data_IF_043654406233
#
_entry.id   IF_043654406233
#
_cell.length_a   1.000
_cell.length_b   1.000
_cell.length_c   1.000
_cell.angle_alpha   90.00
_cell.angle_beta   90.00
_cell.angle_gamma   90.00
#
_symmetry.space_group_name_H-M   'P 1'
#
loop_
_entity.id
_entity.type
_entity.pdbx_description
1 polymer ?
#
# COMPACT_ATOMS: atom_id res chain seq x y z
N UNK A 1 74.99 -5.82 22.64
CA UNK A 1 73.78 -4.76 22.69
C UNK A 1 72.85 -5.38 21.56
N UNK A 2 72.03 -5.94 21.97
CA UNK A 2 71.02 -6.17 21.02
C UNK A 2 70.01 -5.12 20.90
N UNK A 3 69.70 -4.54 19.80
CA UNK A 3 68.85 -3.20 20.11
C UNK A 3 67.21 -4.37 19.38
N UNK A 4 66.35 -4.74 20.21
CA UNK A 4 65.26 -5.09 19.86
C UNK A 4 64.23 -3.68 19.18
N UNK A 5 63.86 -3.48 18.24
CA UNK A 5 62.40 -2.59 17.59
C UNK A 5 61.34 -3.34 17.96
N UNK A 6 60.31 -2.58 18.32
CA UNK A 6 59.55 -3.03 18.64
C UNK A 6 58.32 -2.41 17.29
N UNK A 7 58.00 -3.01 16.07
CA UNK A 7 56.78 -3.02 15.62
C UNK A 7 55.53 -2.69 16.02
N UNK A 8 55.04 -1.47 16.22
CA UNK A 8 53.14 -1.15 16.76
C UNK A 8 52.60 -1.53 15.33
N UNK A 9 51.86 -2.53 15.18
CA UNK A 9 50.43 -2.46 14.40
C UNK A 9 49.72 -2.05 14.83
N UNK A 10 48.90 -0.43 14.42
CA UNK A 10 47.73 0.21 14.52
C UNK A 10 46.70 -0.60 13.68
N UNK A 11 45.89 -1.83 14.55
CA UNK A 11 44.74 -1.82 13.79
C UNK A 11 43.52 -1.03 13.75
N UNK A 12 43.88 -0.18 12.47
CA UNK A 12 42.33 0.43 11.90
C UNK A 12 41.21 0.04 11.86
N UNK A 13 40.20 -0.23 13.01
CA UNK A 13 38.83 -0.18 12.69
C UNK A 13 38.46 0.27 11.97
N UNK A 14 38.17 -0.10 11.01
CA UNK A 14 36.96 0.32 9.50
C UNK A 14 35.48 0.28 10.31
N UNK A 15 34.95 1.46 11.01
CA UNK A 15 33.65 1.57 11.25
C UNK A 15 32.75 1.70 9.93
N UNK A 16 32.72 0.50 9.44
CA UNK A 16 31.82 0.21 8.47
C UNK A 16 29.99 1.26 9.03
N UNK A 17 29.69 2.43 9.14
CA UNK A 17 28.73 3.10 9.02
C UNK A 17 27.85 2.45 7.91
N UNK A 18 26.98 1.75 8.22
CA UNK A 18 26.06 1.54 7.64
C UNK A 18 24.84 2.97 7.22
N UNK A 19 25.10 3.29 6.64
CA UNK A 19 24.20 4.10 6.11
C UNK A 19 22.68 3.45 5.85
N UNK A 20 22.11 3.18 6.36
CA UNK A 20 20.39 2.80 6.07
C UNK A 20 20.09 3.85 4.92
N UNK A 21 20.45 3.06 3.90
CA UNK A 21 19.74 4.46 2.34
C UNK A 21 18.13 4.05 2.54
N UNK A 22 17.54 5.16 3.23
CA UNK A 22 16.37 5.39 3.28
C UNK A 22 16.28 5.40 1.63
N UNK A 23 15.34 3.88 1.77
CA UNK A 23 14.74 3.70 0.24
C UNK A 23 13.48 4.28 0.18
N UNK A 24 13.45 5.77 -0.17
CA UNK A 24 12.20 6.56 -0.84
C UNK A 24 11.78 6.17 -2.17
N UNK A 25 10.63 6.17 -2.54
CA UNK A 25 10.25 5.22 -4.02
C UNK A 25 9.60 4.14 -4.11
N UNK A 26 9.61 3.72 -5.64
CA UNK A 26 8.97 2.17 -5.62
C UNK A 26 10.14 0.91 -4.75
N UNK A 27 9.24 0.18 -4.13
CA UNK A 27 10.10 -0.93 -3.50
C UNK A 27 9.39 -2.09 -4.33
N UNK A 28 10.72 -2.90 -5.31
CA UNK A 28 10.19 -4.17 -5.90
C UNK A 28 9.54 -5.24 -5.20
N UNK A 29 8.78 -6.05 -5.20
CA UNK A 29 8.04 -6.99 -4.31
C UNK A 29 9.03 -8.22 -5.27
N UNK A 30 9.55 -9.06 -4.17
CA UNK A 30 10.11 -10.18 -4.44
C UNK A 30 8.73 -11.40 -5.08
N UNK A 31 9.07 -12.26 -5.89
CA UNK A 31 8.33 -13.35 -6.19
C UNK A 31 8.21 -14.19 -5.40
N UNK A 32 9.34 -14.34 -4.45
CA UNK A 32 9.41 -15.20 -3.55
C UNK A 32 9.08 -14.94 -2.34
N UNK A 33 8.40 -13.56 -2.06
CA UNK A 33 8.30 -12.95 -0.57
C UNK A 33 9.79 -12.33 -0.16
N UNK A 34 8.95 -11.59 1.28
CA UNK A 34 10.20 -10.91 2.32
C UNK A 34 10.68 -12.74 3.13
N UNK A 35 11.53 -12.73 3.81
CA UNK A 35 12.23 -13.08 4.63
C UNK A 35 11.86 -12.19 5.98
N UNK A 36 11.15 -13.17 6.60
CA UNK A 36 10.49 -12.52 8.17
C UNK A 36 10.55 -13.04 9.80
N UNK A 37 10.45 -12.84 10.87
CA UNK A 37 10.36 -14.06 11.72
C UNK A 37 9.18 -15.18 11.52
N UNK A 38 9.55 -16.42 11.36
CA UNK A 38 8.60 -17.80 11.29
C UNK A 38 8.64 -17.65 10.17
N UNK A 39 9.01 -17.21 9.29
CA UNK A 39 8.92 -17.75 7.66
C UNK A 39 9.23 -17.10 6.55
N UNK A 40 8.45 -16.62 5.56
CA UNK A 40 8.23 -16.20 4.16
C UNK A 40 6.62 -15.14 3.80
N UNK A 41 6.81 -14.02 4.20
CA UNK A 41 5.53 -13.06 3.79
C UNK A 41 5.29 -12.90 2.38
N UNK A 42 4.40 -12.38 1.99
CA UNK A 42 4.47 -12.06 0.48
C UNK A 42 4.31 -10.05 0.74
N UNK A 43 3.84 -9.75 1.89
CA UNK A 43 4.08 -8.11 2.61
C UNK A 43 5.74 -7.87 2.67
N UNK A 44 6.01 -6.46 2.60
CA UNK A 44 6.88 -5.43 2.97
C UNK A 44 6.00 -4.25 3.74
N UNK A 45 6.59 -3.83 5.14
CA UNK A 45 6.28 -2.57 5.12
C UNK A 45 6.31 -1.84 4.71
N UNK A 46 5.95 -0.44 4.50
CA UNK A 46 5.45 0.91 3.81
C UNK A 46 5.96 1.77 5.08
N UNK A 47 5.00 1.47 6.42
CA UNK A 47 5.42 2.41 7.58
C UNK A 47 5.66 1.40 8.53
N UNK A 48 6.93 1.14 9.26
CA UNK A 48 7.44 0.78 10.26
C UNK A 48 7.23 0.95 11.99
N UNK A 49 6.52 2.30 12.16
CA UNK A 49 5.97 2.36 13.29
C UNK A 49 4.57 2.88 13.05
N UNK A 50 3.78 2.93 12.07
CA UNK A 50 2.51 2.63 12.35
C UNK A 50 1.91 1.37 12.81
N UNK A 51 0.63 1.60 13.38
CA UNK A 51 -0.11 0.23 14.25
C UNK A 51 -1.37 0.39 13.78
N UNK A 52 -1.65 -0.37 12.85
CA UNK A 52 -2.93 -0.50 12.04
C UNK A 52 -4.04 -1.22 12.92
N UNK A 53 -4.77 -0.38 13.33
CA UNK A 53 -6.33 -1.11 13.95
C UNK A 53 -5.47 -0.38 15.70
N UNK A 54 -4.64 0.64 15.81
CA UNK A 54 -4.63 0.46 17.76
C UNK A 54 -5.33 2.33 17.51
N UNK A 55 -5.81 2.35 18.95
CA UNK A 55 -6.16 3.81 19.34
C UNK A 55 -4.91 4.42 19.44
N UNK A 56 -4.56 4.94 18.27
CA UNK A 56 -3.18 6.03 18.40
C UNK A 56 -3.57 6.84 19.49
N UNK A 57 -3.54 6.68 20.63
CA UNK A 57 -3.22 7.78 21.39
C UNK A 57 -2.02 9.05 21.36
N UNK A 58 -0.67 8.60 20.57
CA UNK A 58 0.26 9.60 20.48
C UNK A 58 0.25 9.32 18.53
N UNK A 59 0.13 10.78 17.78
CA UNK A 59 0.16 10.76 16.54
C UNK A 59 2.00 10.24 16.09
N UNK A 60 2.32 8.75 14.94
CA UNK A 60 3.29 8.73 14.81
C UNK A 60 4.22 10.04 14.23
N UNK A 61 5.18 9.61 14.33
CA UNK A 61 6.48 10.99 13.83
C UNK A 61 6.59 10.56 11.69
N UNK A 62 5.29 10.23 11.80
CA UNK A 62 5.45 10.00 10.16
C UNK A 62 5.87 11.30 9.07
N UNK A 63 6.67 11.01 8.55
CA UNK A 63 7.68 12.12 7.78
C UNK A 63 7.40 11.70 6.64
N UNK A 64 6.17 12.70 5.58
CA UNK A 64 6.15 12.10 4.08
C UNK A 64 7.07 12.43 3.24
N UNK A 65 8.46 12.92 3.71
CA UNK A 65 9.68 13.43 2.88
C UNK A 65 10.81 12.68 3.07
N UNK A 66 10.34 11.08 3.92
CA UNK A 66 11.94 10.13 3.70
C UNK A 66 12.06 9.93 5.31
N UNK A 67 11.28 10.14 6.56
CA UNK A 67 11.71 9.36 7.87
C UNK A 67 11.76 8.16 7.48
N UNK A 68 12.31 7.60 8.54
CA UNK A 68 12.45 5.81 9.18
C UNK A 68 11.06 5.00 8.46
N UNK A 69 10.01 5.71 9.04
CA UNK A 69 8.63 4.75 8.52
C UNK A 69 8.09 5.03 6.84
N UNK A 70 9.09 5.47 5.95
CA UNK A 70 8.34 5.74 4.57
C UNK A 70 9.16 4.91 3.82
N UNK A 71 9.70 3.54 3.75
CA UNK A 71 10.07 2.89 2.84
C UNK A 71 9.94 2.91 1.40
N UNK A 72 8.28 3.37 1.51
CA UNK A 72 7.54 2.98 -0.13
C UNK A 72 7.30 4.51 -0.77
N UNK A 73 7.17 5.78 0.13
CA UNK A 73 6.80 6.94 -0.56
C UNK A 73 7.57 7.75 -1.74
N UNK A 74 6.67 8.27 -2.14
CA UNK A 74 7.10 9.14 -3.81
C UNK A 74 6.51 10.36 -3.45
N UNK A 75 7.58 11.47 -4.08
CA UNK A 75 7.76 12.91 -3.35
C UNK A 75 6.43 13.37 -4.41
N UNK A 76 5.85 12.71 -5.32
CA UNK A 76 5.16 13.72 -6.09
C UNK A 76 3.99 12.55 -6.69
N UNK A 77 2.84 13.17 -7.05
CA UNK A 77 1.73 12.30 -7.68
C UNK A 77 1.14 12.51 -9.10
N UNK A 78 1.53 13.42 -9.19
CA UNK A 78 1.98 13.95 -11.11
C UNK A 78 3.07 14.80 -11.69
N UNK A 79 3.87 13.96 -12.29
CA UNK A 79 3.90 12.29 -11.99
C UNK A 79 4.52 11.85 -10.80
N UNK A 80 3.94 10.43 -10.61
CA UNK A 80 4.43 9.64 -9.45
C UNK A 80 5.93 9.04 -10.06
N UNK A 81 6.43 9.04 -11.23
CA UNK A 81 7.89 9.02 -11.73
C UNK A 81 8.18 9.82 -12.73
N UNK A 82 9.43 10.40 -12.21
CA UNK A 82 9.79 11.35 -13.43
C UNK A 82 10.14 10.23 -14.84
N UNK A 83 10.04 11.59 -15.97
CA UNK A 83 9.75 10.45 -17.11
C UNK A 83 8.41 9.67 -17.73
N UNK A 84 7.65 10.07 -16.81
CA UNK A 84 6.26 8.93 -16.92
C UNK A 84 5.09 10.23 -17.31
N UNK A 85 4.00 9.77 -18.08
CA UNK A 85 3.02 10.66 -18.63
C UNK A 85 1.57 10.05 -18.57
N UNK A 86 0.66 10.72 -18.05
CA UNK A 86 -0.60 10.03 -17.59
C UNK A 86 -1.14 9.71 -19.13
N UNK A 87 -1.73 8.87 -19.27
CA UNK A 87 -2.17 7.75 -20.75
C UNK A 87 -3.88 7.52 -20.25
N UNK A 88 -3.99 7.18 -18.99
CA UNK A 88 -5.18 6.96 -18.39
C UNK A 88 -6.04 7.73 -17.13
N UNK A 89 -6.89 7.23 -17.07
CA UNK A 89 -7.78 8.17 -15.59
C UNK A 89 -9.31 7.69 -15.94
N UNK A 90 -9.80 7.02 -14.79
CA UNK A 90 -11.13 7.05 -14.75
C UNK A 90 -11.48 7.19 -13.11
N UNK A 91 -12.67 7.61 -12.78
CA UNK A 91 -13.85 7.42 -11.64
C UNK A 91 -14.82 7.05 -11.73
N UNK A 92 -14.88 5.98 -10.49
CA UNK A 92 -15.62 4.82 -10.06
C UNK A 92 -16.72 4.79 -8.87
N UNK A 93 -17.90 4.96 -8.17
CA UNK A 93 -18.37 4.94 -7.86
C UNK A 93 -18.05 3.22 -7.05
N UNK A 94 -17.85 3.64 -5.26
CA UNK A 94 -17.87 2.41 -4.33
C UNK A 94 -18.70 2.31 -4.25
N UNK A 95 -19.87 1.39 -4.31
CA UNK A 95 -21.07 0.66 -3.88
C UNK A 95 -21.41 -0.47 -3.37
N UNK A 96 -22.06 -1.15 -2.07
CA UNK A 96 -22.28 -1.60 -1.70
C UNK A 96 -23.29 -1.90 -1.20
N UNK A 97 -24.41 -3.04 -1.32
CA UNK A 97 -25.63 -3.39 -1.01
C UNK A 97 -26.81 -1.68 -1.66
N UNK A 98 -26.09 -1.56 -2.52
CA UNK A 98 -26.81 -0.14 -3.40
C UNK A 98 -26.65 1.15 -3.08
N UNK A 99 -25.36 1.27 -1.90
CA UNK A 99 -25.34 2.35 -1.22
C UNK A 99 -23.93 3.02 -1.84
N UNK A 100 -23.95 4.17 -1.79
CA UNK A 100 -22.42 4.91 -2.80
C UNK A 100 -21.56 5.02 -1.67
N UNK A 101 -20.53 4.29 -1.14
CA UNK A 101 -19.96 4.35 -0.19
C UNK A 101 -18.39 5.53 -0.21
N UNK A 102 -18.00 5.53 -1.16
CA UNK A 102 -17.04 6.76 -1.99
C UNK A 102 -16.51 6.15 -3.20
N UNK A 103 -15.50 6.79 -3.78
CA UNK A 103 -15.27 7.04 -5.31
C UNK A 103 -13.84 5.96 -5.31
N UNK A 104 -13.60 5.76 -6.00
CA UNK A 104 -12.19 5.27 -6.65
C UNK A 104 -11.76 6.04 -8.04
N UNK A 105 -10.77 6.59 -7.84
CA UNK A 105 -9.68 7.41 -9.33
C UNK A 105 -8.87 6.13 -9.41
N UNK A 106 -9.19 5.98 -10.60
CA UNK A 106 -7.95 4.90 -11.58
C UNK A 106 -6.94 5.30 -12.24
N UNK A 107 -6.18 5.67 -12.68
CA UNK A 107 -4.60 6.07 -13.47
C UNK A 107 -3.98 5.05 -13.95
N UNK A 108 -3.28 5.79 -15.21
CA UNK A 108 -2.43 4.74 -16.06
C UNK A 108 -1.40 5.88 -16.11
N UNK A 109 0.09 5.60 -15.42
CA UNK A 109 1.11 6.45 -15.96
C UNK A 109 1.68 5.53 -17.22
N UNK A 110 2.57 5.90 -18.17
CA UNK A 110 3.38 5.41 -18.78
C UNK A 110 5.14 5.93 -19.12
N UNK A 111 6.11 4.77 -19.39
CA UNK A 111 6.92 5.50 -19.73
C UNK A 111 7.02 6.36 -21.58
N UNK A 112 8.07 6.77 -21.68
CA UNK A 112 8.08 7.31 -22.98
C UNK A 112 8.35 6.20 -23.56
N UNK A 113 9.39 4.83 -23.35
CA UNK A 113 9.55 3.84 -24.37
C UNK A 113 8.12 2.85 -24.55
N UNK A 114 6.82 2.85 -23.87
CA UNK A 114 5.67 2.32 -23.83
C UNK A 114 6.04 0.72 -23.17
N UNK A 115 7.02 0.76 -22.64
CA UNK A 115 7.43 -0.57 -22.00
C UNK A 115 7.35 -0.88 -20.33
N UNK A 116 7.29 0.02 -19.64
CA UNK A 116 6.65 0.51 -18.04
C UNK A 116 5.49 1.07 -17.82
N UNK A 117 4.55 0.78 -17.37
CA UNK A 117 3.58 1.76 -16.33
C UNK A 117 3.36 1.36 -15.16
N UNK A 118 2.92 2.50 -14.23
CA UNK A 118 2.31 2.46 -13.53
C UNK A 118 0.91 2.71 -13.20
N UNK A 119 0.37 1.67 -12.83
CA UNK A 119 -1.08 1.85 -12.19
C UNK A 119 -1.49 2.22 -10.56
N UNK A 120 -2.26 3.49 -10.83
CA UNK A 120 -2.13 4.41 -9.63
C UNK A 120 -4.32 4.08 -9.08
N UNK A 121 -4.38 3.88 -8.10
CA UNK A 121 -5.67 4.04 -7.09
C UNK A 121 -5.41 4.91 -6.10
N UNK A 122 -6.88 5.57 -5.96
CA UNK A 122 -6.57 6.77 -5.09
C UNK A 122 -8.34 6.57 -4.60
N UNK A 123 -8.74 6.43 -3.43
CA UNK A 123 -9.89 6.19 -2.71
C UNK A 123 -10.52 7.89 -1.85
N UNK A 124 -12.34 7.95 -2.04
CA UNK A 124 -12.64 9.26 -1.08
C UNK A 124 -13.44 8.59 -0.72
N UNK A 125 -13.73 8.29 0.82
CA UNK A 125 -14.99 8.13 1.11
C UNK A 125 -16.66 9.32 1.48
N UNK A 126 -17.34 8.85 1.67
CA UNK A 126 -18.68 9.51 1.70
C UNK A 126 -19.05 9.61 3.05
N UNK A 127 -19.51 10.68 3.20
CA UNK A 127 -19.98 10.66 4.63
C UNK A 127 -21.85 9.63 4.37
N UNK A 128 -21.95 8.73 4.41
CA UNK A 128 -23.04 7.69 4.09
C UNK A 128 -22.83 6.69 5.31
N UNK A 129 -23.92 6.17 5.68
CA UNK A 129 -24.57 5.22 6.62
C UNK A 129 -24.43 3.88 5.43
N UNK A 130 -23.55 3.20 5.57
CA UNK A 130 -23.14 1.82 4.60
C UNK A 130 -24.13 0.47 5.08
N UNK A 131 -24.58 0.70 6.37
CA UNK A 131 -25.90 -0.39 6.59
C UNK A 131 -26.86 0.16 7.23
N UNK A 132 -27.72 0.92 6.74
CA UNK A 132 -28.79 1.66 8.14
C UNK A 132 -29.78 0.61 8.51
N UNK A 133 -29.26 -0.72 8.51
CA UNK A 133 -30.03 -2.14 9.51
C UNK A 133 -29.65 -2.37 11.01
N UNK A 134 -28.49 -1.49 10.97
CA UNK A 134 -27.59 -1.61 12.10
C UNK A 134 -27.73 -0.12 13.00
N UNK A 135 -27.80 -0.07 13.92
CA UNK A 135 -28.00 0.85 14.99
C UNK A 135 -27.08 1.99 14.64
N UNK A 136 -27.00 3.12 15.05
CA UNK A 136 -26.21 4.14 14.67
C UNK A 136 -25.52 4.43 13.30
N UNK A 137 -24.72 5.38 12.65
CA UNK A 137 -24.46 5.26 11.52
C UNK A 137 -23.31 4.41 11.16
N UNK A 138 -23.04 3.16 10.61
CA UNK A 138 -21.65 2.71 9.97
C UNK A 138 -21.02 3.30 8.89
N UNK A 139 -20.05 3.88 9.07
CA UNK A 139 -19.05 4.09 7.79
C UNK A 139 -18.31 3.01 7.70
N UNK A 140 -18.25 3.16 6.12
CA UNK A 140 -17.49 1.89 5.53
C UNK A 140 -16.01 2.29 5.60
N UNK A 141 -15.11 1.10 6.07
CA UNK A 141 -13.67 1.33 6.21
C UNK A 141 -13.12 0.60 5.39
N UNK A 142 -12.36 1.50 4.60
CA UNK A 142 -11.25 0.47 3.53
C UNK A 142 -10.13 0.17 4.09
N UNK A 143 -9.92 -1.33 4.75
CA UNK A 143 -8.69 -2.29 5.13
C UNK A 143 -7.89 -2.43 4.22
N UNK A 144 -8.49 -2.98 2.66
CA UNK A 144 -7.28 -3.56 2.08
C UNK A 144 -7.56 -2.93 0.41
N UNK A 145 -6.67 -2.26 -0.54
CA UNK A 145 -6.86 -2.28 -2.02
C UNK A 145 -6.30 -2.96 -2.78
N UNK A 146 -6.62 -3.86 -3.40
CA UNK A 146 -6.37 -4.96 -4.29
C UNK A 146 -6.41 -4.64 -5.79
N UNK A 147 -5.11 -4.95 -6.46
CA UNK A 147 -4.88 -4.49 -8.07
C UNK A 147 -4.41 -6.40 -8.22
N UNK A 148 -5.37 -6.91 -9.53
CA UNK A 148 -4.98 -7.62 -10.10
C UNK A 148 -3.97 -7.38 -11.63
N UNK A 149 -3.52 -8.24 -12.15
CA UNK A 149 -3.30 -8.30 -13.51
C UNK A 149 -1.74 -8.74 -13.64
N UNK A 150 -1.06 -8.62 -13.27
CA UNK A 150 1.03 -8.71 -12.88
C UNK A 150 1.19 -10.06 -13.04
N UNK A 151 0.53 -11.25 -13.33
CA UNK A 151 1.23 -12.13 -13.58
C UNK A 151 1.99 -12.39 -15.12
N UNK A 152 3.24 -12.35 -14.72
CA UNK A 152 4.05 -12.54 -16.19
C UNK A 152 4.50 -11.33 -16.66
N UNK A 153 4.54 -10.37 -15.86
CA UNK A 153 4.58 -8.98 -15.95
C UNK A 153 6.22 -8.21 -15.92
N UNK A 154 6.95 -8.90 -15.42
CA UNK A 154 8.27 -9.07 -15.17
C UNK A 154 8.45 -8.16 -13.68
N UNK A 155 9.13 -7.88 -12.92
CA UNK A 155 9.43 -7.31 -11.79
C UNK A 155 8.58 -6.02 -11.20
N UNK A 156 7.32 -6.16 -10.20
CA UNK A 156 6.53 -5.75 -9.76
C UNK A 156 6.68 -5.06 -8.74
N UNK A 157 6.93 -3.70 -8.56
CA UNK A 157 7.24 -2.88 -7.60
C UNK A 157 5.65 -1.78 -7.11
N UNK A 158 5.81 -1.52 -6.07
CA UNK A 158 4.79 -0.44 -5.44
C UNK A 158 5.76 0.58 -4.98
N UNK A 159 4.59 1.80 -4.84
CA UNK A 159 4.96 2.75 -4.10
C UNK A 159 3.49 3.75 -3.31
N UNK A 160 3.85 4.52 -2.49
CA UNK A 160 2.50 5.36 -2.34
C UNK A 160 2.87 6.89 -2.42
N UNK A 161 2.23 7.79 -2.93
CA UNK A 161 2.17 9.03 -1.88
C UNK A 161 1.15 9.97 -0.87
N UNK A 162 1.75 10.30 -0.22
CA UNK A 162 1.32 10.77 0.85
C UNK A 162 0.90 11.73 0.74
N UNK A 163 -0.35 12.40 0.66
CA UNK A 163 -1.33 13.58 0.66
C UNK A 163 -1.31 13.85 1.99
N UNK A 164 -0.02 14.86 3.12
CA UNK A 164 -0.06 15.65 3.74
C UNK A 164 -1.15 16.49 3.92
N UNK A 165 -2.34 16.58 5.14
CA UNK A 165 -3.26 17.30 5.63
C UNK A 165 -3.45 17.91 6.98
N UNK A 166 -2.35 18.67 7.09
CA UNK A 166 -2.17 18.72 8.63
C UNK A 166 -1.85 18.14 9.85
N UNK A 167 -1.72 18.44 11.30
CA UNK A 167 -1.89 18.14 12.35
C UNK A 167 -2.39 17.02 12.60
N UNK A 168 -2.64 15.77 12.87
CA UNK A 168 -3.69 14.91 13.34
C UNK A 168 -3.68 13.57 11.90
N UNK A 169 -2.85 13.31 10.69
CA UNK A 169 -2.66 12.34 9.96
C UNK A 169 -1.82 11.11 10.55
N UNK A 170 -3.40 10.00 10.28
CA UNK A 170 -1.90 8.98 10.67
C UNK A 170 -1.45 8.36 9.58
N UNK A 171 -0.97 7.74 10.68
CA UNK A 171 0.11 6.71 9.07
C UNK A 171 -0.78 5.44 9.07
N UNK A 172 -1.75 5.23 9.15
CA UNK A 172 -3.05 4.31 9.36
C UNK A 172 -3.39 4.03 7.44
N UNK A 173 -2.75 5.46 6.98
CA UNK A 173 -3.21 5.20 5.44
C UNK A 173 -2.86 4.37 4.51
N UNK A 174 -1.93 3.67 4.73
CA UNK A 174 -0.76 2.92 4.46
C UNK A 174 0.10 1.91 5.23
N UNK A 175 0.07 1.05 5.48
CA UNK A 175 0.20 0.42 6.72
C UNK A 175 1.70 -0.83 5.88
N UNK A 176 1.04 -1.63 4.75
CA UNK A 176 1.81 -2.63 4.12
C UNK A 176 1.39 -2.59 2.56
N UNK A 177 2.57 -3.38 1.71
CA UNK A 177 1.80 -3.93 0.49
C UNK A 177 2.48 -5.23 0.18
N UNK A 178 2.22 -6.39 -0.62
CA UNK A 178 2.69 -7.09 -0.91
C UNK A 178 2.05 -7.77 -2.06
N UNK A 179 2.64 -8.77 -3.00
CA UNK A 179 2.39 -9.91 -4.07
C UNK A 179 1.24 -10.80 -3.11
N UNK A 180 -0.24 -10.42 -2.60
CA UNK A 180 -0.79 -11.50 -1.84
C UNK A 180 -1.99 -10.94 -2.92
N UNK A 181 -3.29 -12.16 -2.55
CA UNK A 181 -4.79 -11.75 -2.72
C UNK A 181 -5.28 -11.86 -1.17
N UNK A 182 -4.49 -12.60 -0.17
CA UNK A 182 -5.20 -12.29 0.92
C UNK A 182 -5.63 -11.45 1.46
N UNK A 183 -6.55 -11.02 2.12
CA UNK A 183 -7.03 -9.93 2.94
C UNK A 183 -6.35 -9.81 4.69
N UNK A 184 -6.41 -9.25 5.32
CA UNK A 184 -6.44 -8.78 6.69
C UNK A 184 -7.14 -8.53 7.00
N UNK A 185 -8.07 -9.74 8.14
CA UNK A 185 -8.86 -9.96 8.97
C UNK A 185 -8.64 -9.59 10.14
N UNK A 186 -9.66 -8.54 10.56
CA UNK A 186 -9.38 -8.30 12.23
C UNK A 186 -10.53 -9.27 12.58
N UNK A 187 -9.94 -9.74 13.91
CA UNK A 187 -10.99 -10.67 14.80
C UNK A 187 -11.59 -9.50 15.67
N UNK A 188 -13.04 -9.21 15.95
CA UNK A 188 -14.00 -8.02 16.80
C UNK A 188 -12.91 -8.43 17.87
N UNK A 189 -12.67 -7.09 18.74
CA UNK A 189 -12.22 -7.01 19.72
C UNK A 189 -10.94 -7.42 19.93
N UNK A 190 -10.17 -7.30 19.14
CA UNK A 190 -8.46 -7.50 18.48
C UNK A 190 -7.52 -6.74 17.86
N UNK A 191 -7.76 -4.94 18.52
CA UNK A 191 -6.96 -3.99 17.63
C UNK A 191 -5.80 -4.33 17.88
N UNK A 192 -4.89 -4.78 19.26
CA UNK A 192 -3.63 -4.44 19.37
C UNK A 192 -2.75 -6.40 18.05
N UNK A 193 -3.51 -6.75 17.69
CA UNK A 193 -2.75 -7.80 17.14
C UNK A 193 -1.33 -6.91 16.00
N UNK A 194 -0.36 -7.10 16.61
CA UNK A 194 0.48 -6.60 15.03
C UNK A 194 0.45 -8.04 13.82
N UNK A 195 0.68 -7.03 12.80
CA UNK A 195 0.62 -7.66 11.31
C UNK A 195 1.53 -8.69 11.09
N UNK A 196 2.30 -9.56 11.60
CA UNK A 196 3.23 -10.48 11.62
C UNK A 196 2.85 -11.57 10.46
N UNK A 197 0.82 -11.42 10.63
CA UNK A 197 1.01 -12.66 9.65
C UNK A 197 0.93 -13.32 8.48
N UNK A 198 2.06 -14.42 8.18
CA UNK A 198 2.61 -14.91 7.39
C UNK A 198 1.98 -14.65 5.92
N UNK A 199 1.57 -13.88 5.15
CA UNK A 199 0.70 -14.15 3.68
C UNK A 199 1.20 -14.79 2.83
N UNK A 200 0.35 -15.64 1.98
CA UNK A 200 0.85 -16.43 0.89
C UNK A 200 0.78 -15.41 -0.36
N UNK A 201 1.52 -15.93 -1.00
CA UNK A 201 2.44 -14.66 -2.30
C UNK A 201 1.20 -15.56 -3.57
N UNK A 202 1.13 -14.10 -3.81
CA UNK A 202 0.19 -14.07 -5.32
C UNK A 202 1.41 -14.36 -6.49
N UNK A 203 0.83 -14.61 -7.56
CA UNK A 203 1.47 -14.07 -8.88
C UNK A 203 0.98 -13.40 -9.74
N UNK A 204 -0.40 -13.06 -9.12
CA UNK A 204 -1.22 -12.23 -9.89
C UNK A 204 -1.31 -10.66 -8.56
N UNK A 205 -2.02 -10.96 -8.25
CA UNK A 205 -2.42 -9.88 -6.90
C UNK A 205 -1.82 -9.04 -6.13
N UNK A 206 -1.51 -7.92 -6.05
CA UNK A 206 -0.87 -6.77 -5.04
C UNK A 206 -2.11 -6.22 -4.57
N UNK A 207 -1.91 -6.48 -3.22
CA UNK A 207 -2.47 -6.18 -1.69
C UNK A 207 -2.12 -4.75 -1.30
N UNK A 208 -2.86 -3.79 -0.98
CA UNK A 208 -2.08 -2.97 0.26
C UNK A 208 -3.13 -2.59 1.37
N UNK A 209 -2.55 -3.03 2.36
CA UNK A 209 -3.09 -2.77 3.99
C UNK A 209 -3.38 -1.82 3.95
N UNK A 210 -4.52 -0.68 4.51
CA UNK A 210 -4.97 0.72 4.87
C UNK A 210 -6.19 0.92 5.96
N UNK A 211 -6.13 2.20 6.17
CA UNK A 211 -7.21 2.26 6.66
C UNK A 211 -7.45 3.79 6.40
N UNK A 212 -8.98 3.73 6.22
CA UNK A 212 -9.75 4.90 4.99
C UNK A 212 -11.33 4.95 5.42
N UNK A 213 -11.27 5.98 5.67
CA UNK A 213 -12.91 5.79 6.60
C UNK A 213 -13.20 7.61 6.39
N UNK A 214 -14.72 7.70 6.33
CA UNK A 214 -15.13 9.24 6.53
C UNK A 214 -15.10 9.40 8.34
N UNK A 215 -15.67 8.47 8.88
CA UNK A 215 -15.46 9.03 10.23
C UNK A 215 -15.16 7.61 11.42
N UNK A 216 -13.98 7.71 11.98
CA UNK A 216 -13.19 6.42 12.88
C UNK A 216 -13.81 6.81 13.87
N UNK A 217 -14.08 5.85 14.71
CA UNK A 217 -14.79 6.08 15.93
C UNK A 217 -13.57 5.52 17.14
N UNK A 218 -12.54 4.57 16.76
CA UNK A 218 -11.73 4.75 17.55
C UNK A 218 -9.82 5.40 17.16
N UNK A 219 -9.53 5.28 15.87
CA UNK A 219 -8.95 6.17 15.16
C UNK A 219 -8.47 7.46 14.89
N UNK A 220 -8.14 8.25 13.31
CA UNK A 220 -7.76 9.22 12.78
C UNK A 220 -8.56 9.38 11.65
N UNK A 221 -9.94 9.83 11.38
CA UNK A 221 -10.59 10.04 10.47
C UNK A 221 -9.91 10.07 9.19
N UNK A 222 -9.78 9.07 7.98
CA UNK A 222 -9.17 9.77 6.85
C UNK A 222 -9.80 9.27 5.40
N UNK A 223 -10.69 10.46 4.99
CA UNK A 223 -12.04 10.22 4.18
C UNK A 223 -11.19 9.82 2.90
N UNK A 224 -9.73 10.21 2.57
CA UNK A 224 -9.00 10.29 1.16
C UNK A 224 -7.70 9.49 1.56
N UNK A 225 -7.90 8.99 0.57
CA UNK A 225 -6.26 7.61 0.81
C UNK A 225 -5.68 8.32 0.33
N UNK A 226 -4.15 7.81 0.62
CA UNK A 226 -2.88 8.13 0.08
C UNK A 226 -3.15 7.55 -1.76
N UNK A 227 -2.50 7.94 -2.76
CA UNK A 227 -2.57 7.46 -3.69
C UNK A 227 -1.70 5.96 -3.93
N UNK A 228 -2.26 4.99 -4.01
CA UNK A 228 -1.38 3.40 -4.28
C UNK A 228 -0.91 3.09 -5.94
N UNK A 229 0.37 3.16 -5.73
CA UNK A 229 1.29 3.18 -6.82
C UNK A 229 1.52 1.08 -7.15
N UNK A 230 1.07 0.84 -8.43
CA UNK A 230 1.83 -0.89 -8.91
C UNK A 230 2.69 -0.35 -10.14
N UNK A 231 3.96 -0.37 -10.39
CA UNK A 231 4.79 -0.41 -11.12
C UNK A 231 4.61 -1.86 -12.17
N UNK A 232 4.90 -1.99 -13.21
CA UNK A 232 4.98 -2.98 -13.80
C UNK A 232 5.43 -3.01 -15.27
N UNK A 233 5.65 -4.02 -16.16
CA UNK A 233 5.83 -3.72 -17.92
C UNK A 233 4.51 -4.09 -18.21
N UNK A 234 4.39 -3.29 -19.14
CA UNK A 234 3.19 -3.11 -20.08
C UNK A 234 3.84 -2.60 -21.51
N UNK A 235 2.56 -2.47 -22.75
CA UNK A 235 2.86 -2.39 -23.49
C UNK A 235 2.56 -0.95 -24.23
N UNK A 236 2.45 -0.42 -25.35
CA UNK A 236 2.05 0.55 -25.90
C UNK A 236 0.92 0.63 -25.88
N UNK A 237 0.00 0.01 -26.32
CA UNK A 237 -1.49 -0.66 -26.12
C UNK A 237 -2.49 0.47 -25.56
N UNK A 238 -3.53 1.05 -25.76
CA UNK A 238 -3.93 2.05 -24.82
C UNK A 238 -5.19 1.18 -23.79
N UNK A 239 -4.80 1.70 -22.63
CA UNK A 239 -5.41 1.39 -21.17
C UNK A 239 -6.75 1.07 -21.67
N UNK A 240 -7.51 -0.23 -21.35
CA UNK A 240 -8.59 -0.48 -21.63
C UNK A 240 -8.99 -1.43 -19.68
N UNK A 241 -10.09 -0.87 -19.15
CA UNK A 241 -10.38 -1.54 -18.05
C UNK A 241 -10.78 -3.16 -18.17
N UNK A 242 -10.53 -4.01 -17.41
CA UNK A 242 -10.30 -5.11 -17.27
C UNK A 242 -11.62 -5.80 -15.74
N UNK A 243 -12.50 -6.26 -16.27
CA UNK A 243 -13.43 -6.51 -15.19
C UNK A 243 -12.83 -7.54 -13.36
N UNK A 244 -13.33 -6.67 -12.57
CA UNK A 244 -13.06 -7.93 -11.41
C UNK A 244 -11.27 -7.75 -11.26
N UNK A 245 -10.33 -6.48 -11.44
CA UNK A 245 -8.93 -6.45 -11.50
C UNK A 245 -8.69 -5.26 -10.05
N UNK A 246 -9.82 -4.67 -9.82
CA UNK A 246 -10.16 -3.87 -8.51
C UNK A 246 -10.57 -4.35 -7.35
N UNK A 247 -10.30 -4.44 -5.93
CA UNK A 247 -10.99 -4.93 -4.90
C UNK A 247 -10.83 -3.54 -3.80
N UNK A 248 -11.88 -3.39 -2.95
CA UNK A 248 -11.52 -2.38 -1.91
C UNK A 248 -12.27 -2.98 -0.96
N UNK A 249 -11.88 -3.93 0.24
CA UNK A 249 -12.22 -4.37 1.21
C UNK A 249 -12.69 -3.63 2.63
N UNK A 250 -13.77 -4.02 3.14
CA UNK A 250 -13.71 -3.62 5.14
C UNK A 250 -13.74 -5.61 5.64
N UNK A 251 -12.59 -5.37 6.55
CA UNK A 251 -11.93 -6.56 7.02
C UNK A 251 -12.20 -7.09 8.25
N UNK A 252 -13.48 -6.46 8.75
CA UNK A 252 -14.08 -6.53 10.01
C UNK A 252 -13.32 -6.24 11.47
N UNK A 253 -12.67 -4.87 11.36
CA UNK A 253 -11.93 -4.19 12.33
C UNK A 253 -13.19 -3.16 13.00
N UNK A 254 -13.02 -3.03 14.57
CA UNK A 254 -14.39 -2.62 15.15
C UNK A 254 -14.98 -3.48 15.02
N UNK A 255 -15.24 -4.94 15.14
CA UNK A 255 -16.58 -5.36 14.58
C UNK A 255 -17.42 -5.02 13.11
N UNK A 256 -17.29 -4.70 12.79
CA UNK A 256 -17.80 -4.16 10.92
C UNK A 256 -17.75 -5.70 10.52
N UNK A 257 -18.59 -5.33 9.19
CA UNK A 257 -19.14 -6.92 8.23
C UNK A 257 -17.51 -6.72 7.43
N UNK A 258 -17.32 -8.08 7.07
CA UNK A 258 -16.23 -8.58 6.03
C UNK A 258 -17.32 -8.18 4.64
N UNK A 259 -16.56 -7.15 4.15
CA UNK A 259 -17.47 -6.46 2.65
C UNK A 259 -16.35 -6.58 1.71
N UNK A 260 -16.78 -6.52 0.31
CA UNK A 260 -15.60 -6.48 -0.45
C UNK A 260 -16.42 -5.77 -1.69
N UNK A 261 -15.98 -4.83 -2.07
CA UNK A 261 -16.33 -3.90 -3.29
C UNK A 261 -15.59 -3.79 -4.72
N UNK A 262 -15.99 -5.49 -6.08
CA UNK A 262 -15.46 -5.90 -6.98
C UNK A 262 -15.49 -4.85 -8.12
N UNK A 263 -14.63 -3.97 -8.80
CA UNK A 263 -14.44 -3.37 -9.63
C UNK A 263 -13.74 -3.54 -10.90
N UNK A 264 -14.03 -3.07 -11.97
CA UNK A 264 -13.23 -3.27 -13.55
C UNK A 264 -12.10 -1.69 -12.93
N UNK A 265 -11.06 -2.30 -13.75
CA UNK A 265 -9.84 -1.36 -13.73
C UNK A 265 -9.32 -1.33 -14.28
N UNK A 266 -8.00 -0.20 -14.72
CA UNK A 266 -6.81 -0.72 -15.51
C UNK A 266 -5.66 -2.03 -15.29
N UNK A 267 -5.39 -2.71 -15.86
CA UNK A 267 -4.55 -3.37 -16.05
C UNK A 267 -3.78 -3.63 -17.15
N UNK A 268 -2.32 -4.48 -17.24
CA UNK A 268 -1.72 -4.71 -18.39
C UNK A 268 -2.49 -5.29 -19.21
N UNK A 269 -2.38 -5.45 -20.59
CA UNK A 269 -2.74 -5.79 -21.44
C UNK A 269 -3.14 -6.91 -21.57
N UNK A 270 -3.92 -8.02 -21.80
CA UNK A 270 -4.09 -9.39 -21.29
C UNK A 270 -4.17 -9.96 -19.81
N UNK A 271 -4.43 -8.83 -18.99
CA UNK A 271 -4.49 -9.30 -17.56
C UNK A 271 -5.99 -10.08 -17.50
N UNK A 272 -6.16 -10.94 -17.09
CA UNK A 272 -6.94 -11.23 -15.71
C UNK A 272 -7.06 -11.26 -14.35
N UNK A 273 -7.90 -11.39 -13.77
CA UNK A 273 -7.92 -11.48 -12.42
C UNK A 273 -8.03 -12.95 -11.61
N UNK A 274 -7.80 -13.86 -12.30
CA UNK A 274 -7.21 -15.06 -11.77
C UNK A 274 -6.11 -15.35 -11.02
N UNK A 275 -6.06 -15.75 -9.50
CA UNK A 275 -5.17 -16.02 -8.80
C UNK A 275 -3.80 -17.32 -9.15
#
# INVERSE_FOLDING_TARGET
MKETSLLSAMLGVLAITSTSAMATGFVTLPSTGFTVSGGTSAYTLCNVTGDFGSDESTPPTFSPNGGANNTCAVSSSNPPLTGYTKVAETTRNLTTSGITVGTLTDQVWRDSAGTSCVYAAKIRMNNVDSDPNTAGTQYFEVNDVQRAGFRGRGPVSIAYNFVTRGAGQSDEVLFRAGLTHTAVVHEPGDDDQPLTSVAPISTNWVDFTSDVNYNDPDGSSMRDSSWFYVKSGCTSATPAAVSGVLQVREMGQEGQPLRTITLSGYAPAGADNED
#
